data_IF_741759402238
#
_entry.id   IF_741759402238
#
_cell.length_a   1.000
_cell.length_b   1.000
_cell.length_c   1.000
_cell.angle_alpha   90.00
_cell.angle_beta   90.00
_cell.angle_gamma   90.00
#
_symmetry.space_group_name_H-M   'P 1'
#
loop_
_entity.id
_entity.type
_entity.pdbx_description
1 polymer ?
#
# COMPACT_ATOMS: atom_id res chain seq x y z
N UNK A 1 -18.30 -2.28 10.89
CA UNK A 1 -17.18 -2.41 11.24
C UNK A 1 -15.95 -2.21 10.09
N UNK A 2 -15.25 -1.55 9.90
CA UNK A 2 -13.82 -1.75 9.00
C UNK A 2 -13.20 -3.03 9.14
N UNK A 3 -12.84 -4.43 8.53
CA UNK A 3 -12.26 -5.33 9.18
C UNK A 3 -10.99 -5.41 7.70
N UNK A 4 -9.94 -5.80 8.83
CA UNK A 4 -8.17 -5.70 7.66
C UNK A 4 -7.67 -6.74 8.81
N UNK A 5 -6.33 -6.92 7.44
CA UNK A 5 -5.43 -7.94 7.84
C UNK A 5 -3.77 -6.82 7.85
N UNK A 6 -3.93 -7.32 9.20
CA UNK A 6 -1.95 -7.06 9.05
C UNK A 6 -0.77 -7.05 8.33
N UNK A 7 -0.30 -7.01 7.34
CA UNK A 7 0.76 -7.46 6.30
C UNK A 7 1.90 -6.66 6.03
N UNK A 8 3.36 -7.41 5.76
CA UNK A 8 4.47 -6.57 5.33
C UNK A 8 3.95 -6.95 3.91
N UNK A 9 4.86 -5.62 3.33
CA UNK A 9 4.20 -6.12 1.52
C UNK A 9 4.92 -7.44 1.33
N UNK A 10 6.08 -8.40 1.86
CA UNK A 10 6.38 -9.32 0.92
C UNK A 10 5.37 -10.42 1.40
N UNK A 11 4.42 -10.69 2.40
CA UNK A 11 3.97 -11.63 2.68
C UNK A 11 2.91 -11.33 2.62
N UNK A 12 2.25 -10.09 1.89
CA UNK A 12 0.84 -9.66 0.76
C UNK A 12 1.46 -10.45 -0.54
N UNK A 13 2.45 -10.06 -1.25
CA UNK A 13 2.74 -10.56 -2.14
C UNK A 13 2.86 -12.39 -2.49
N UNK A 14 3.21 -13.02 -1.35
CA UNK A 14 3.12 -14.12 -1.41
C UNK A 14 2.06 -15.08 -1.10
N UNK A 15 1.25 -14.56 -0.11
CA UNK A 15 -0.20 -14.63 0.10
C UNK A 15 -0.97 -14.48 -0.86
N UNK A 16 -0.71 -13.70 -2.05
CA UNK A 16 -1.63 -12.71 -2.36
C UNK A 16 -1.31 -12.64 -4.04
N UNK A 17 -0.15 -12.49 -4.12
CA UNK A 17 0.41 -12.31 -5.79
C UNK A 17 0.16 -10.93 -5.99
N UNK A 18 1.41 -9.89 -6.54
CA UNK A 18 1.30 -8.83 -6.86
C UNK A 18 0.45 -8.30 -8.04
N UNK A 19 -0.23 -9.14 -8.60
CA UNK A 19 -1.17 -8.76 -9.30
C UNK A 19 -2.52 -8.88 -8.66
N UNK A 20 -2.70 -10.10 -7.83
CA UNK A 20 -3.59 -10.54 -7.14
C UNK A 20 -4.35 -9.19 -6.12
N UNK A 21 -3.15 -8.08 -5.95
CA UNK A 21 -3.42 -7.22 -4.84
C UNK A 21 -4.27 -5.89 -5.57
N UNK A 22 -3.81 -6.17 -7.01
CA UNK A 22 -4.23 -4.58 -7.56
C UNK A 22 -5.84 -3.95 -7.16
N UNK A 23 -6.24 -2.77 -7.10
CA UNK A 23 -7.45 -2.77 -7.19
C UNK A 23 -7.86 -2.39 -5.53
N UNK A 24 -7.20 -3.43 -4.73
CA UNK A 24 -7.27 -3.43 -3.15
C UNK A 24 -7.17 -2.34 -2.37
N UNK A 25 -8.25 -2.03 -1.61
CA UNK A 25 -7.85 -1.13 -0.63
C UNK A 25 -7.35 -1.38 0.36
N UNK A 26 -6.18 -0.52 1.06
CA UNK A 26 -5.46 -0.48 2.29
C UNK A 26 -5.38 0.70 2.76
N UNK A 27 -4.23 0.48 4.41
CA UNK A 27 -4.00 1.27 4.87
C UNK A 27 -2.59 1.17 5.20
N UNK A 28 -1.70 2.62 4.39
CA UNK A 28 -0.34 2.69 4.77
C UNK A 28 0.26 3.95 5.61
N UNK A 29 0.91 3.93 6.19
CA UNK A 29 1.61 5.09 6.92
C UNK A 29 2.22 6.35 5.88
N UNK A 30 1.99 6.90 5.09
CA UNK A 30 2.19 7.60 4.35
C UNK A 30 2.23 9.02 4.82
N UNK A 31 3.51 9.64 5.36
CA UNK A 31 4.17 10.97 6.09
C UNK A 31 4.09 10.75 7.84
N UNK A 32 5.13 11.61 8.01
CA UNK A 32 5.33 12.06 9.47
C UNK A 32 4.75 13.43 9.93
N UNK A 33 3.70 13.21 10.99
CA UNK A 33 3.73 14.68 11.65
C UNK A 33 3.94 14.58 12.71
N UNK A 34 3.46 15.29 13.43
CA UNK A 34 4.32 15.71 14.88
C UNK A 34 3.63 14.96 15.95
N UNK A 35 2.70 14.16 15.61
CA UNK A 35 2.09 13.17 16.35
C UNK A 35 2.51 11.79 15.88
N UNK A 36 3.41 11.38 15.05
CA UNK A 36 3.73 10.64 14.54
C UNK A 36 3.39 10.00 13.38
N UNK A 37 3.08 8.33 13.20
CA UNK A 37 3.05 7.92 11.37
C UNK A 37 1.71 8.54 10.91
N UNK A 38 1.05 9.03 9.73
CA UNK A 38 0.14 9.59 9.57
C UNK A 38 -0.63 8.47 8.84
N UNK A 39 -2.17 7.52 9.01
CA UNK A 39 -2.39 6.49 8.02
C UNK A 39 -3.07 7.38 7.39
N UNK A 40 -3.18 6.78 5.87
CA UNK A 40 -4.13 6.80 4.79
C UNK A 40 -4.56 5.48 4.20
N UNK A 41 -6.06 5.89 3.69
CA UNK A 41 -6.20 4.73 2.91
C UNK A 41 -5.95 4.92 1.92
N UNK A 42 -5.24 4.20 0.99
CA UNK A 42 -5.24 4.16 -0.41
C UNK A 42 -5.40 2.91 -1.21
N UNK A 43 -5.28 2.39 -2.73
CA UNK A 43 -5.51 1.69 -3.55
C UNK A 43 -4.03 0.95 -4.26
N UNK A 44 -4.03 -0.22 -4.29
CA UNK A 44 -2.61 -0.86 -4.86
C UNK A 44 -3.00 -0.57 -6.43
N UNK A 45 -2.35 -0.06 -6.83
CA UNK A 45 -1.87 0.22 -8.23
C UNK A 45 -1.07 -0.72 -8.67
N UNK A 46 -1.36 -0.92 -10.34
CA UNK A 46 -0.45 -1.55 -11.29
C UNK A 46 0.60 -0.54 -11.83
N UNK A 47 1.86 -0.83 -11.43
CA UNK A 47 2.97 -0.02 -11.49
C UNK A 47 3.40 0.14 -13.02
N UNK A 48 2.87 -1.00 -14.19
CA UNK A 48 2.45 -0.44 -15.29
C UNK A 48 2.05 0.32 -15.79
N UNK A 49 1.06 0.46 -14.94
CA UNK A 49 -0.10 1.91 -15.55
C UNK A 49 0.26 2.91 -14.79
N UNK A 50 1.44 3.02 -14.63
CA UNK A 50 1.98 4.42 -13.25
C UNK A 50 3.37 5.03 -14.26
N UNK A 51 3.38 6.17 -14.21
CA UNK A 51 4.79 6.93 -14.45
C UNK A 51 5.72 6.68 -13.26
N UNK A 52 6.27 6.46 -13.00
CA UNK A 52 7.61 5.70 -12.35
C UNK A 52 8.93 6.55 -12.74
N UNK A 53 9.54 7.48 -12.56
CA UNK A 53 10.53 7.64 -12.91
C UNK A 53 11.99 6.70 -12.46
N UNK A 54 11.99 5.95 -10.94
CA UNK A 54 12.77 5.33 -11.03
C UNK A 54 12.17 4.35 -10.03
N UNK A 55 12.41 2.77 -10.62
CA UNK A 55 11.57 1.41 -10.32
C UNK A 55 13.26 1.31 -8.72
N UNK A 56 12.22 1.37 -7.60
CA UNK A 56 13.30 0.75 -6.45
C UNK A 56 12.94 -0.57 -6.03
N UNK A 57 14.17 -0.99 -6.13
CA UNK A 57 14.10 -2.59 -5.50
C UNK A 57 13.22 -3.31 -4.66
N UNK A 58 13.41 -2.33 -3.50
CA UNK A 58 13.20 -2.97 -2.77
C UNK A 58 11.75 -2.77 -2.48
N UNK A 59 11.00 -2.26 -3.54
CA UNK A 59 9.10 -2.28 -3.03
C UNK A 59 8.69 -2.88 -3.98
N UNK A 60 7.72 -3.60 -3.00
CA UNK A 60 6.58 -4.65 -2.97
C UNK A 60 5.80 -4.67 -3.84
N UNK A 61 5.19 -3.37 -3.50
CA UNK A 61 3.77 -2.86 -4.41
C UNK A 61 4.05 -0.94 -4.63
N UNK A 62 3.06 -0.58 -5.41
CA UNK A 62 2.35 1.06 -4.65
C UNK A 62 1.30 1.21 -4.89
N UNK A 63 0.86 2.09 -3.74
CA UNK A 63 -0.21 2.69 -3.52
C UNK A 63 -0.59 3.60 -3.65
N UNK A 64 -1.76 4.12 -4.55
CA UNK A 64 -2.19 5.40 -5.11
C UNK A 64 -3.19 5.77 -3.65
N UNK A 65 -2.59 7.23 -2.95
CA UNK A 65 -3.31 7.79 -1.97
C UNK A 65 -3.67 9.18 -2.46
N UNK A 66 -4.78 9.61 -2.22
CA UNK A 66 -5.84 11.12 -2.18
C UNK A 66 -4.69 12.06 -1.67
N UNK A 67 -4.08 13.21 -1.61
CA UNK A 67 -3.57 13.94 -1.24
C UNK A 67 -3.86 15.39 -2.04
N UNK A 68 -4.53 16.07 -0.89
CA UNK A 68 -5.23 17.52 -1.16
C UNK A 68 -5.84 17.30 -2.45
N UNK A 69 -5.32 17.86 -3.52
CA UNK A 69 -5.72 18.14 -5.25
C UNK A 69 -5.11 17.53 -6.15
N UNK A 70 -4.32 16.58 -5.87
CA UNK A 70 -3.86 15.45 -6.41
C UNK A 70 -3.78 14.44 -5.59
N UNK A 71 -3.06 13.14 -6.88
CA UNK A 71 -2.63 11.47 -6.37
C UNK A 71 -1.38 11.22 -6.29
N UNK A 72 -0.64 10.62 -5.07
CA UNK A 72 0.54 10.37 -5.20
C UNK A 72 0.59 8.83 -4.77
N UNK A 73 1.76 8.66 -5.68
CA UNK A 73 1.99 6.57 -5.32
C UNK A 73 3.07 6.65 -4.08
N UNK A 74 2.53 6.18 -3.10
CA UNK A 74 3.54 5.39 -2.26
C UNK A 74 3.95 4.29 -2.22
N UNK A 75 5.15 4.09 -2.28
CA UNK A 75 5.93 2.80 -2.28
C UNK A 75 5.57 1.90 -0.96
N UNK A 76 5.67 0.50 -1.15
CA UNK A 76 4.88 0.24 -0.04
C UNK A 76 6.52 -1.34 0.18
N UNK A 77 7.42 -1.22 0.77
CA UNK A 77 8.58 -1.85 1.07
C UNK A 77 8.05 -3.30 1.53
N UNK A 78 9.19 -4.34 1.01
CA UNK A 78 9.43 -5.54 0.98
C UNK A 78 8.41 -5.63 2.97
N UNK A 79 9.41 -5.27 3.89
CA UNK A 79 9.13 -5.12 4.92
C UNK A 79 8.41 -4.21 6.02
N UNK A 80 7.57 -3.15 5.40
CA UNK A 80 6.84 -2.32 5.96
C UNK A 80 5.62 -3.40 5.96
N UNK A 81 5.39 -2.99 7.29
CA UNK A 81 3.53 -3.03 7.44
C UNK A 81 2.38 -1.97 7.65
N UNK A 82 1.48 -2.76 6.44
CA UNK A 82 0.36 -1.98 6.42
C UNK A 82 -0.96 -2.91 6.80
N UNK A 83 -2.58 -2.31 6.10
CA UNK A 83 -3.15 -3.17 6.89
C UNK A 83 -4.34 -3.44 5.48
N UNK A 84 -4.45 -4.54 5.29
CA UNK A 84 -5.36 -4.64 3.60
C UNK A 84 -6.50 -4.68 4.44
N UNK A 85 -7.61 -4.21 3.60
CA UNK A 85 -9.16 -3.81 4.46
C UNK A 85 -9.60 -4.83 3.61
N UNK A 86 -10.94 -5.36 3.86
CA UNK A 86 -12.07 -6.24 3.47
C UNK A 86 -11.11 -7.77 3.95
N UNK A 87 -10.07 -7.94 4.83
CA UNK A 87 -9.82 -9.15 5.06
C UNK A 87 -10.31 -9.20 6.58
N UNK A 88 -10.01 -10.22 6.85
CA UNK A 88 -10.12 -11.29 8.31
C UNK A 88 -8.98 -11.81 8.26
N UNK A 89 -7.86 -12.61 9.30
CA UNK A 89 -7.14 -13.14 9.58
C UNK A 89 -7.90 -14.30 9.84
N UNK A 90 -8.33 -15.41 9.47
CA UNK A 90 -8.99 -16.66 9.57
C UNK A 90 -8.26 -17.61 11.28
#
# INVERSE_FOLDING_TARGET
>A
MIQGKTLTGREAVELHTAAGLIGRQVVVNAGISAAGAVPKVGIVVDPQSCFIEEDNPNTALHVEIESGDDWMLYEVFNDEHFVLLGEVAA
#
